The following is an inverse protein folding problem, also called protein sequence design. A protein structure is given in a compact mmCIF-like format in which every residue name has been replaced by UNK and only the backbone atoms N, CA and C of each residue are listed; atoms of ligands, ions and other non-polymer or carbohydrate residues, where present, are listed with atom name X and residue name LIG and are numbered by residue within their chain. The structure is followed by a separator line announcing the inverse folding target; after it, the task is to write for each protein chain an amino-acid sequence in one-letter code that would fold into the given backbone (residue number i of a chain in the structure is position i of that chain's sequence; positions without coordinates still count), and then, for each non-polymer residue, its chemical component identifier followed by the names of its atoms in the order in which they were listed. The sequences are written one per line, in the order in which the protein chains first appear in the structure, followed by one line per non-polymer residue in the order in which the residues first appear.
data_IF_929709362154
#
_entry.id   IF_929709362154
#
_cell.length_a   1.000
_cell.length_b   1.000
_cell.length_c   1.000
_cell.angle_alpha   90.00
_cell.angle_beta   90.00
_cell.angle_gamma   90.00
#
_symmetry.space_group_name_H-M   'P 1'
#
loop_
_entity.id
_entity.type
_entity.pdbx_description
1 polymer ?
#
# COMPACT_ATOMS: atom_id res chain seq x y z
N UNK A 1 6.93 13.82 -4.75
CA UNK A 1 5.79 12.94 -5.04
C UNK A 1 4.70 12.79 -4.61
N UNK A 2 3.99 12.70 -5.26
CA UNK A 2 2.53 13.31 -5.88
C UNK A 2 1.26 11.90 -5.19
N UNK A 3 1.76 10.79 -6.02
CA UNK A 3 1.08 9.64 -5.17
C UNK A 3 1.50 9.08 -4.26
N UNK A 4 0.41 8.54 -3.38
CA UNK A 4 0.62 8.33 -1.77
C UNK A 4 -0.30 7.55 -1.30
N UNK A 5 -0.05 6.50 -0.26
CA UNK A 5 -0.38 5.55 0.43
C UNK A 5 -1.01 6.46 1.61
N UNK A 6 -2.42 6.11 1.72
CA UNK A 6 -3.14 6.76 3.06
C UNK A 6 -3.82 5.63 3.84
N UNK A 7 -4.24 6.25 5.16
CA UNK A 7 -5.26 4.81 5.63
C UNK A 7 -6.61 5.27 5.88
N UNK A 8 -7.19 6.55 4.94
CA UNK A 8 -8.13 6.66 4.29
C UNK A 8 -8.69 7.00 2.99
N UNK A 9 -9.57 6.78 2.91
CA UNK A 9 -9.93 6.84 1.22
C UNK A 9 -10.35 8.32 0.84
N UNK A 10 -10.66 9.74 1.58
CA UNK A 10 -10.45 10.98 1.56
C UNK A 10 -8.92 11.15 1.63
N UNK A 11 -8.02 10.80 1.47
CA UNK A 11 -6.24 10.84 1.74
C UNK A 11 -6.48 12.18 2.88
N UNK A 12 -6.87 11.77 3.68
CA UNK A 12 -6.68 12.98 4.95
C UNK A 12 -5.46 12.36 5.64
N UNK A 13 -5.18 11.45 6.11
CA UNK A 13 -4.52 10.74 6.74
C UNK A 13 -3.24 9.38 6.47
N UNK A 14 -1.92 10.65 5.85
CA UNK A 14 -0.95 9.99 5.03
C UNK A 14 -0.32 8.54 5.85
N UNK A 15 0.34 7.24 5.20
CA UNK A 15 0.65 6.53 5.98
C UNK A 15 1.86 6.74 6.42
N UNK A 16 2.27 6.12 7.41
CA UNK A 16 3.50 6.41 8.01
C UNK A 16 3.99 5.41 8.66
N UNK A 17 3.92 4.05 8.04
CA UNK A 17 4.84 2.99 8.13
C UNK A 17 4.23 2.19 9.18
N UNK A 18 3.56 2.55 9.96
CA UNK A 18 2.22 2.05 11.15
C UNK A 18 1.19 1.66 10.46
N UNK A 19 0.75 0.67 10.45
CA UNK A 19 -0.88 -0.54 9.90
C UNK A 19 -1.76 0.07 11.18
N UNK A 20 -2.95 0.57 10.55
CA UNK A 20 -3.57 0.87 11.92
C UNK A 20 -4.30 -0.72 12.72
N UNK A 21 -4.42 -1.32 11.55
CA UNK A 21 -5.37 -2.89 12.01
C UNK A 21 -4.13 -3.59 12.39
N UNK A 22 -3.05 -3.31 12.13
CA UNK A 22 -2.14 -4.60 12.75
C UNK A 22 -1.53 -4.35 13.90
N UNK A 23 -1.26 -5.07 14.93
CA UNK A 23 -0.73 -4.79 16.23
C UNK A 23 0.02 -6.29 16.17
N UNK A 24 1.05 -6.24 17.29
CA UNK A 24 1.58 -7.30 18.01
C UNK A 24 0.94 -8.12 18.82
N UNK A 25 0.59 -9.61 18.99
CA UNK A 25 -0.26 -10.44 19.66
C UNK A 25 0.10 -11.23 20.21
N UNK A 26 -0.25 -11.65 21.13
CA UNK A 26 -0.14 -12.99 22.34
C UNK A 26 -0.42 -14.27 21.03
N UNK A 27 -1.34 -14.11 20.17
CA UNK A 27 -1.58 -14.71 18.90
C UNK A 27 -1.21 -14.45 17.98
N UNK A 28 0.56 -14.91 17.52
CA UNK A 28 1.43 -14.93 16.76
C UNK A 28 0.30 -15.88 15.37
N UNK A 29 0.37 -15.36 14.21
CA UNK A 29 -0.22 -16.10 13.31
C UNK A 29 -1.46 -16.09 12.69
N UNK A 30 -2.25 -15.20 13.33
CA UNK A 30 -3.80 -14.75 13.28
C UNK A 30 -3.42 -13.38 12.57
N UNK A 31 -3.68 -13.89 11.04
CA UNK A 31 -4.18 -12.67 9.76
C UNK A 31 -5.09 -11.41 10.89
N UNK A 32 -4.12 -10.18 10.07
CA UNK A 32 -5.13 -8.88 10.54
C UNK A 32 -4.83 -8.31 9.05
N UNK A 33 -6.73 -8.20 8.48
CA UNK A 33 -6.63 -7.65 7.60
C UNK A 33 -7.25 -6.12 8.05
N UNK A 34 -6.60 -5.10 6.84
CA UNK A 34 -7.40 -3.68 6.55
C UNK A 34 -6.93 -3.24 5.29
N UNK A 35 -7.12 -2.11 4.89
CA UNK A 35 -7.08 -1.43 3.27
C UNK A 35 -6.34 -0.09 4.11
N UNK A 36 -5.24 0.29 2.83
CA UNK A 36 -4.64 1.40 2.65
C UNK A 36 -4.90 1.45 1.29
N UNK A 37 -5.39 3.24 0.75
CA UNK A 37 -5.48 3.97 -0.47
C UNK A 37 -4.40 4.48 -0.87
N UNK A 38 -4.15 4.33 -2.27
CA UNK A 38 -3.32 4.65 -3.30
C UNK A 38 -4.08 6.05 -3.71
N UNK A 39 -3.53 6.98 -3.77
CA UNK A 39 -4.17 7.97 -4.28
C UNK A 39 -3.50 9.50 -4.22
N UNK A 40 -3.57 10.40 -5.39
CA UNK A 40 -3.12 11.38 -5.26
C UNK A 40 -3.93 12.35 -5.59
N UNK A 41 -3.99 13.89 -4.99
CA UNK A 41 -4.68 14.79 -4.76
C UNK A 41 -4.07 16.39 -4.60
N UNK A 42 -2.76 16.47 -4.89
CA UNK A 42 -2.07 17.53 -4.28
C UNK A 42 -2.05 18.48 -6.03
N UNK A 43 -1.58 17.64 -7.23
CA UNK A 43 -1.51 17.92 -8.14
C UNK A 43 -2.94 18.44 -8.53
N UNK A 44 -4.60 17.38 -8.68
CA UNK A 44 -5.55 17.38 -8.41
C UNK A 44 -6.42 17.46 -7.62
N UNK A 45 -6.57 19.21 -6.71
CA UNK A 45 -7.52 19.40 -5.93
C UNK A 45 -8.86 19.47 -6.44
N UNK A 46 -9.07 19.65 -7.70
CA UNK A 46 -10.20 19.87 -8.24
C UNK A 46 -10.57 18.72 -8.41
N UNK A 47 -10.09 17.16 -8.30
CA UNK A 47 -10.44 16.18 -8.54
C UNK A 47 -11.25 16.00 -10.07
N UNK A 48 -10.55 16.14 -11.04
CA UNK A 48 -11.19 15.81 -12.30
C UNK A 48 -10.51 14.60 -13.16
N UNK A 49 -9.43 14.10 -12.14
CA UNK A 49 -8.56 13.05 -13.41
C UNK A 49 -7.41 13.69 -14.29
N UNK A 50 -7.13 15.29 -13.98
CA UNK A 50 -6.22 16.11 -14.92
C UNK A 50 -4.74 15.12 -14.87
N UNK A 51 -4.80 14.55 -14.32
CA UNK A 51 -2.87 13.90 -15.06
C UNK A 51 -3.51 12.29 -14.47
N UNK A 52 -2.21 11.69 -15.08
CA UNK A 52 -2.29 10.09 -14.77
C UNK A 52 -0.55 9.44 -14.64
N UNK A 53 -0.37 8.70 -13.92
CA UNK A 53 0.72 7.77 -13.96
C UNK A 53 0.99 7.19 -14.82
N UNK A 54 1.94 6.22 -15.20
CA UNK A 54 1.89 5.28 -15.91
C UNK A 54 3.77 4.64 -15.48
N UNK A 55 3.49 3.15 -15.42
CA UNK A 55 5.40 2.86 -15.39
C UNK A 55 6.36 2.88 -16.50
N UNK A 56 7.26 3.55 -16.39
CA UNK A 56 8.52 3.94 -17.54
C UNK A 56 8.10 3.30 -18.40
N UNK A 57 8.86 1.63 -17.87
CA UNK A 57 8.65 0.94 -18.93
C UNK A 57 7.65 0.44 -19.79
N UNK A 58 6.46 1.14 -19.87
CA UNK A 58 5.25 0.49 -20.73
C UNK A 58 4.41 -0.38 -20.03
N UNK A 59 5.04 -0.85 -18.47
CA UNK A 59 4.11 -2.52 -18.31
C UNK A 59 3.07 -1.58 -17.03
N UNK A 60 2.79 -2.42 -16.10
CA UNK A 60 2.06 -2.15 -14.94
C UNK A 60 2.94 -1.44 -14.12
N UNK A 61 2.45 -0.52 -13.13
CA UNK A 61 2.78 -0.03 -11.79
C UNK A 61 2.93 -0.92 -10.84
N UNK A 62 3.29 -1.16 -9.58
CA UNK A 62 3.81 -2.49 -9.05
C UNK A 62 4.20 -1.58 -7.74
N UNK A 63 3.14 -2.33 -7.21
CA UNK A 63 3.53 -1.50 -5.22
C UNK A 63 4.18 -3.12 -4.51
N UNK A 64 5.64 -3.13 -3.91
CA UNK A 64 6.30 -3.70 -3.23
C UNK A 64 6.04 -3.19 -1.82
N UNK A 65 5.73 -3.95 -1.01
CA UNK A 65 6.28 -3.98 0.20
C UNK A 65 8.12 -4.04 0.57
N UNK A 66 8.14 -2.52 1.83
CA UNK A 66 9.50 -3.18 2.20
C UNK A 66 9.52 -2.59 3.64
N UNK A 67 11.06 -3.64 4.25
CA UNK A 67 10.90 -3.27 5.34
C UNK A 67 11.97 -2.08 5.74
N UNK A 68 12.37 -1.14 6.39
CA UNK A 68 13.30 -0.35 6.54
C UNK A 68 14.14 -1.07 7.43
N UNK A 69 13.95 -1.60 8.72
CA UNK A 69 14.55 -2.39 9.32
C UNK A 69 14.43 -3.94 9.47
N UNK A 70 15.11 -4.66 8.29
CA UNK A 70 14.97 -5.95 8.77
C UNK A 70 15.48 -6.53 9.78
N UNK A 71 14.41 -7.75 10.63
CA UNK A 71 15.06 -8.41 11.52
C UNK A 71 14.38 -7.47 12.91
N UNK A 72 13.72 -6.46 12.63
CA UNK A 72 13.14 -6.19 13.68
C UNK A 72 11.17 -5.73 12.75
N UNK A 73 10.44 -5.81 13.85
CA UNK A 73 9.05 -5.08 13.56
C UNK A 73 8.96 -6.12 12.78
N UNK A 74 7.55 -6.14 11.99
CA UNK A 74 7.61 -6.52 10.71
C UNK A 74 8.63 -6.62 9.74
N UNK A 75 8.12 -8.12 9.04
CA UNK A 75 9.22 -8.65 7.96
C UNK A 75 8.11 -8.71 6.65
N UNK A 76 8.90 -8.38 5.49
CA UNK A 76 8.14 -8.29 4.52
C UNK A 76 7.21 -10.07 3.55
N UNK A 77 7.86 -10.67 4.36
CA UNK A 77 7.07 -11.99 4.13
C UNK A 77 5.69 -12.31 5.06
N UNK A 78 5.55 -11.28 6.30
CA UNK A 78 4.61 -11.28 6.76
C UNK A 78 3.49 -10.45 6.17
N UNK A 79 3.28 -9.71 4.83
CA UNK A 79 2.65 -8.39 4.49
C UNK A 79 1.86 -9.13 2.98
N UNK A 80 1.00 -9.31 2.82
CA UNK A 80 0.30 -9.69 1.82
C UNK A 80 -0.35 -8.69 1.32
N UNK A 81 -0.68 -8.44 -0.02
CA UNK A 81 -1.44 -7.32 -0.95
C UNK A 81 -2.32 -7.77 -2.06
N UNK A 82 -3.19 -7.32 -2.01
CA UNK A 82 -4.30 -7.80 -3.17
C UNK A 82 -4.98 -7.09 -3.61
N UNK A 83 -6.24 -6.21 -4.32
CA UNK A 83 -6.69 -5.65 -5.14
C UNK A 83 -8.26 -5.56 -4.53
N UNK A 84 -8.49 -6.85 -4.05
CA UNK A 84 -9.79 -7.47 -2.91
C UNK A 84 -9.38 -8.46 -1.63
N UNK A 85 -10.50 -8.43 -0.87
CA UNK A 85 -10.63 -9.32 0.13
C UNK A 85 -10.32 -10.09 -0.19
N UNK A 86 -11.00 -10.80 -0.61
CA UNK A 86 -10.85 -12.69 -1.61
C UNK A 86 -9.40 -12.63 -1.89
N UNK A 87 -8.59 -11.85 -2.70
CA UNK A 87 -7.15 -11.70 -3.29
C UNK A 87 -6.42 -12.54 -2.37
N UNK A 88 -6.31 -11.66 -0.95
CA UNK A 88 -5.50 -11.97 -0.04
C UNK A 88 -5.29 -13.48 0.07
N UNK A 89 -6.48 -14.18 0.31
CA UNK A 89 -6.47 -15.55 0.15
C UNK A 89 -5.48 -16.29 -0.22
N UNK A 90 -5.44 -15.76 -1.70
CA UNK A 90 -4.22 -16.61 -2.69
C UNK A 90 -3.15 -15.76 -3.22
N UNK A 91 -2.89 -14.66 -2.40
CA UNK A 91 -1.33 -13.50 -2.70
C UNK A 91 -0.30 -14.09 -1.52
N UNK A 92 0.66 -14.13 -2.04
CA UNK A 92 2.07 -14.25 -1.69
C UNK A 92 2.37 -13.47 -0.43
N UNK A 93 2.93 -13.85 0.50
CA UNK A 93 3.86 -12.56 1.43
C UNK A 93 4.74 -12.05 0.53
N UNK A 94 4.93 -10.74 0.51
CA UNK A 94 6.38 -10.38 0.18
C UNK A 94 6.01 -9.75 -1.58
N UNK A 95 5.27 -10.59 -1.98
CA UNK A 95 4.88 -10.10 -3.46
C UNK A 95 4.47 -8.77 -4.23
N UNK A 96 5.11 -8.07 -5.10
CA UNK A 96 4.48 -6.74 -5.80
C UNK A 96 3.08 -6.89 -6.24
N UNK A 97 1.67 -6.01 -5.69
CA UNK A 97 1.05 -5.92 -6.50
C UNK A 97 0.81 -5.24 -7.37
N UNK A 98 0.35 -5.78 -8.38
CA UNK A 98 0.22 -5.13 -9.66
C UNK A 98 -0.94 -3.88 -9.85
N UNK A 99 -1.14 -2.69 -10.04
CA UNK A 99 -2.00 -1.33 -10.23
C UNK A 99 -2.40 -1.27 -11.52
N UNK A 100 -2.34 -1.95 -12.26
CA UNK A 100 -2.64 -1.60 -13.54
C UNK A 100 -1.91 -0.74 -14.50
N UNK A 101 -2.19 -0.40 -15.80
CA UNK A 101 -0.76 0.41 -16.65
C UNK A 101 -1.32 1.40 -16.17
N UNK A 102 -1.50 2.42 -15.49
CA UNK A 102 -1.86 3.83 -15.35
C UNK A 102 -2.89 3.97 -13.91
N UNK A 103 -3.02 5.13 -13.75
CA UNK A 103 -3.62 5.38 -12.71
C UNK A 103 -3.87 6.84 -12.84
N UNK A 104 -5.04 7.40 -12.33
CA UNK A 104 -5.27 8.67 -12.73
C UNK A 104 -5.49 9.50 -10.89
N UNK A 105 -5.28 10.93 -11.31
CA UNK A 105 -5.32 11.73 -10.53
C UNK A 105 -6.47 11.92 -9.76
N UNK A 106 -6.59 12.30 -8.46
CA UNK A 106 -7.45 12.79 -8.16
C UNK A 106 -8.20 11.57 -6.34
N UNK A 107 -8.95 12.49 -5.58
CA UNK A 107 -9.80 11.27 -4.80
C UNK A 107 -10.40 10.58 -5.07
N UNK A 108 -11.51 10.57 -5.90
CA UNK A 108 -12.43 9.74 -6.60
C UNK A 108 -11.64 8.66 -7.52
N UNK A 109 -10.32 8.74 -7.61
CA UNK A 109 -9.57 7.89 -8.24
C UNK A 109 -8.89 7.11 -7.68
N UNK A 110 -8.81 7.16 -6.21
CA UNK A 110 -8.67 6.52 -5.14
C UNK A 110 -8.32 5.07 -5.69
N UNK A 111 -7.19 4.09 -5.49
CA UNK A 111 -7.65 2.54 -5.39
C UNK A 111 -7.14 2.15 -4.07
N UNK A 112 -7.96 1.22 -3.79
CA UNK A 112 -7.77 0.29 -2.63
C UNK A 112 -6.93 -0.68 -2.59
N UNK A 113 -5.96 -0.56 -1.42
CA UNK A 113 -5.10 -1.49 -1.43
C UNK A 113 -5.29 -2.18 -0.10
N UNK A 114 -5.41 -3.72 -0.39
CA UNK A 114 -6.01 -4.52 0.58
C UNK A 114 -5.19 -5.29 1.39
N UNK A 115 -4.89 -5.46 2.59
CA UNK A 115 -2.98 -5.84 3.30
C UNK A 115 -3.55 -6.99 3.92
N UNK A 116 -3.18 -7.95 4.05
CA UNK A 116 -3.41 -9.07 5.21
C UNK A 116 -1.74 -9.06 5.89
N UNK A 117 -1.38 -8.66 6.90
CA UNK A 117 -0.55 -9.24 8.35
C UNK A 117 -0.74 -10.32 9.21
N UNK A 118 -0.04 -11.16 8.82
CA UNK A 118 0.22 -12.32 9.80
C UNK A 118 1.57 -12.11 10.40
N UNK A 119 1.56 -11.35 11.84
CA UNK A 119 3.03 -11.66 12.39
C UNK A 119 3.24 -12.68 13.14
N UNK A 120 4.73 -13.05 12.79
CA UNK A 120 5.28 -13.85 13.79
C UNK A 120 6.00 -13.77 15.03
N UNK A 121 5.53 -12.23 15.55
CA UNK A 121 6.37 -11.86 16.78
C UNK A 121 5.43 -11.59 17.62
N UNK A 122 5.43 -12.23 18.91
CA UNK A 122 4.68 -11.69 20.01
C UNK A 122 5.23 -11.50 21.02
N UNK A 123 5.34 -10.68 20.95
CA UNK A 123 6.17 -8.97 21.77
C UNK A 123 5.09 -7.68 21.79
N UNK A 124 4.15 -7.35 22.07
CA UNK A 124 3.36 -6.39 21.82
C UNK A 124 4.03 -5.18 21.70
N UNK A 125 4.19 -4.22 20.85
CA UNK A 125 4.84 -2.63 20.21
C UNK A 125 4.31 -2.35 19.31
N UNK A 126 4.67 -1.09 18.62
CA UNK A 126 4.22 -0.40 17.39
C UNK A 126 5.48 -0.47 16.76
N UNK A 127 5.37 -0.94 15.26
CA UNK A 127 6.16 -1.21 14.14
C UNK A 127 5.74 -0.05 13.69
N UNK A 128 7.08 0.92 12.49
CA UNK A 128 6.45 2.12 11.93
C UNK A 128 7.98 1.93 11.13
N UNK A 129 8.58 0.66 10.62
CA UNK A 129 9.30 0.61 9.46
C UNK A 129 8.88 0.08 8.73
N UNK A 130 7.45 -0.40 8.17
CA UNK A 130 7.12 -1.08 7.55
C UNK A 130 6.87 0.46 5.72
N UNK A 131 7.56 0.09 4.69
CA UNK A 131 7.36 0.55 3.51
C UNK A 131 6.77 0.18 2.48
N UNK A 132 6.30 1.03 1.31
CA UNK A 132 5.91 0.60 -0.11
C UNK A 132 6.86 0.98 -0.80
N UNK A 133 7.43 0.65 -1.43
CA UNK A 133 8.20 0.72 -2.88
C UNK A 133 6.99 0.58 -4.80
N UNK A 134 7.67 1.31 -5.46
CA UNK A 134 6.52 1.48 -6.54
C UNK A 134 7.84 1.67 -7.57
N UNK A 135 7.70 0.84 -8.76
CA UNK A 135 8.41 0.76 -10.07
C UNK A 135 8.44 2.44 -10.18
N UNK A 136 9.77 2.53 -11.27
CA UNK A 136 9.83 3.65 -11.89
C UNK A 136 8.63 4.31 -12.51
N UNK A 137 7.94 5.23 -12.54
CA UNK A 137 6.61 6.01 -13.03
C UNK A 137 7.17 7.61 -13.59
N UNK A 138 6.45 7.80 -14.60
CA UNK A 138 5.99 9.13 -15.00
C UNK A 138 4.19 9.47 -15.01
N UNK A 139 5.00 10.71 -14.66
CA UNK A 139 3.19 11.65 -14.75
C UNK A 139 2.99 12.18 -15.76
N UNK A 140 1.90 12.42 -16.36
CA UNK A 140 1.25 13.11 -17.35
C UNK A 140 0.09 13.45 -17.31
N UNK A 141 -0.11 14.73 -18.41
CA UNK A 141 -1.85 15.06 -18.35
C UNK A 141 -2.60 14.13 -19.30
N UNK A 142 -3.42 13.83 -18.39
CA UNK A 142 -4.41 13.50 -19.07
C UNK A 142 -5.56 13.42 -19.93
#
# INVERSE_FOLDING_TARGET
MTWKLYTDPAGTQVFSGTLPFATYSDNPGVPQDGVLYYLEKELDPVDNGSYRMVAADGGNILLTPSDLNPGSGHEITEIKLATSATGLDSATGGASLSLGPQLYSGVSNAVAVHVRVTTSVVTPGVSVDLGFDKNETHILAA
#
